data_IF_331570390307
#
_entry.id   IF_331570390307
#
_cell.length_a   1.000
_cell.length_b   1.000
_cell.length_c   1.000
_cell.angle_alpha   90.00
_cell.angle_beta   90.00
_cell.angle_gamma   90.00
#
_symmetry.space_group_name_H-M   'P 1'
#
loop_
_entity.id
_entity.type
_entity.pdbx_description
1 polymer ?
#
# COMPACT_ATOMS: atom_id res chain seq x y z
N UNK A 1 -27.15 48.14 -18.72
CA UNK A 1 -26.33 48.64 -17.99
C UNK A 1 -24.94 47.52 -18.40
N UNK A 2 -24.03 47.78 -18.62
CA UNK A 2 -22.62 47.02 -18.87
C UNK A 2 -22.41 47.11 -17.73
N UNK A 3 -22.71 46.03 -16.99
CA UNK A 3 -21.43 45.61 -15.55
C UNK A 3 -20.20 45.07 -16.66
N UNK A 4 -19.41 46.03 -15.69
CA UNK A 4 -18.17 45.17 -15.98
C UNK A 4 -17.43 44.15 -15.33
N UNK A 5 -17.01 42.86 -16.04
CA UNK A 5 -16.81 41.89 -15.18
C UNK A 5 -15.36 41.72 -14.57
N UNK A 6 -15.24 41.34 -13.48
CA UNK A 6 -13.88 41.60 -12.41
C UNK A 6 -13.42 40.18 -12.30
N UNK A 7 -12.34 40.03 -12.74
CA UNK A 7 -11.50 38.75 -12.37
C UNK A 7 -11.17 39.06 -10.79
N UNK A 8 -11.68 38.10 -9.81
CA UNK A 8 -11.85 38.12 -8.50
C UNK A 8 -10.33 37.86 -7.75
N UNK A 9 -9.70 38.22 -7.47
CA UNK A 9 -8.66 38.01 -6.28
C UNK A 9 -8.57 37.08 -5.87
N UNK A 10 -7.38 36.22 -5.78
CA UNK A 10 -6.93 34.38 -5.45
C UNK A 10 -7.24 34.55 -4.49
N UNK A 11 -7.56 34.91 -2.92
CA UNK A 11 -8.18 34.29 -1.75
C UNK A 11 -9.62 34.26 -2.13
N UNK A 12 -10.34 35.25 -2.38
CA UNK A 12 -11.59 35.13 -2.98
C UNK A 12 -12.55 34.02 -3.20
N UNK A 13 -11.42 34.19 -4.82
CA UNK A 13 -12.02 32.53 -5.23
C UNK A 13 -11.26 31.40 -4.35
N UNK A 14 -10.21 31.41 -4.17
CA UNK A 14 -10.24 30.32 -2.95
C UNK A 14 -11.23 29.72 -2.01
N UNK A 15 -11.90 30.99 -1.42
CA UNK A 15 -12.77 31.19 -0.09
C UNK A 15 -13.98 30.52 -0.86
N UNK A 16 -14.44 31.05 -2.13
CA UNK A 16 -15.73 30.58 -2.73
C UNK A 16 -15.43 28.95 -3.31
N UNK A 17 -14.19 28.70 -3.54
CA UNK A 17 -14.41 27.61 -4.22
C UNK A 17 -14.53 26.15 -3.20
N UNK A 18 -13.93 26.85 -1.63
CA UNK A 18 -14.14 25.79 -0.47
C UNK A 18 -15.73 25.72 -0.05
N UNK A 19 -16.03 26.87 -0.07
CA UNK A 19 -17.47 26.49 0.03
C UNK A 19 -18.67 26.50 -0.85
N UNK A 20 -18.25 25.65 -2.17
CA UNK A 20 -18.55 25.03 -2.81
C UNK A 20 -18.26 24.02 -2.69
N UNK A 21 -17.25 23.16 -3.04
CA UNK A 21 -16.58 22.29 -2.56
C UNK A 21 -17.54 21.30 -1.18
N UNK A 22 -17.63 22.11 -0.07
CA UNK A 22 -18.28 21.99 1.57
C UNK A 22 -19.84 21.41 0.64
N UNK A 23 -20.57 22.45 0.45
CA UNK A 23 -22.27 21.95 -0.22
C UNK A 23 -22.30 21.10 -1.25
N UNK A 24 -21.31 20.71 -2.29
CA UNK A 24 -21.09 19.68 -3.02
C UNK A 24 -20.10 18.98 -3.32
N UNK A 25 -19.63 17.93 -2.25
CA UNK A 25 -18.66 17.31 -1.97
C UNK A 25 -18.55 16.60 -3.33
N UNK A 26 -19.36 16.04 -4.11
CA UNK A 26 -19.36 15.16 -5.65
C UNK A 26 -19.01 15.58 -6.60
N UNK A 27 -19.26 16.93 -7.11
CA UNK A 27 -19.06 17.30 -7.80
C UNK A 27 -17.74 17.38 -8.61
N UNK A 28 -17.29 17.31 -9.79
CA UNK A 28 -15.89 17.73 -10.54
C UNK A 28 -15.77 19.16 -11.01
N UNK A 29 -14.42 19.42 -11.01
CA UNK A 29 -14.14 20.80 -11.30
C UNK A 29 -14.57 21.78 -12.85
N UNK A 30 -15.66 20.90 -13.47
CA UNK A 30 -16.18 21.83 -14.81
C UNK A 30 -17.25 22.13 -14.00
N UNK A 31 -18.16 20.85 -13.45
CA UNK A 31 -19.27 21.56 -12.66
C UNK A 31 -19.72 22.73 -11.95
N UNK A 32 -18.28 22.41 -10.54
CA UNK A 32 -18.26 23.56 -9.78
C UNK A 32 -17.66 24.56 -10.47
N UNK A 33 -17.07 25.16 -11.58
CA UNK A 33 -16.67 26.06 -12.24
C UNK A 33 -18.21 26.89 -12.67
N UNK A 34 -18.77 26.03 -13.21
CA UNK A 34 -20.12 26.12 -13.84
C UNK A 34 -20.94 26.73 -12.63
N UNK A 35 -21.03 26.51 -11.33
CA UNK A 35 -21.61 26.78 -10.28
C UNK A 35 -21.07 28.02 -9.29
N UNK A 36 -19.67 28.35 -9.73
CA UNK A 36 -19.25 29.63 -9.25
C UNK A 36 -19.59 30.76 -10.50
N UNK A 37 -19.65 30.19 -11.06
CA UNK A 37 -19.93 31.24 -12.48
C UNK A 37 -21.33 31.49 -12.10
N UNK A 38 -21.92 30.62 -11.82
CA UNK A 38 -23.58 30.91 -11.73
C UNK A 38 -23.82 31.47 -10.15
N UNK A 39 -23.28 31.48 -8.95
CA UNK A 39 -23.22 32.58 -7.78
C UNK A 39 -22.79 33.37 -8.24
N UNK A 40 -21.49 33.65 -8.51
CA UNK A 40 -21.00 35.00 -9.32
C UNK A 40 -21.06 35.24 -10.34
N UNK A 41 -22.16 35.66 -10.75
CA UNK A 41 -22.15 36.35 -12.34
C UNK A 41 -21.15 37.41 -13.17
N UNK A 42 -20.52 37.89 -11.86
CA UNK A 42 -19.88 39.51 -12.33
C UNK A 42 -18.62 38.75 -12.22
N UNK A 43 -17.69 37.45 -12.23
CA UNK A 43 -16.79 37.04 -12.22
C UNK A 43 -16.46 36.84 -13.28
N UNK A 44 -14.90 36.94 -13.76
CA UNK A 44 -14.72 36.49 -15.05
C UNK A 44 -13.62 35.14 -14.43
N UNK A 45 -13.64 34.07 -14.45
CA UNK A 45 -13.19 33.02 -13.84
C UNK A 45 -13.06 32.13 -14.85
N UNK A 46 -11.67 31.31 -15.60
CA UNK A 46 -11.50 31.06 -16.51
C UNK A 46 -11.34 29.30 -15.78
N UNK A 47 -12.14 28.43 -16.68
CA UNK A 47 -12.55 26.81 -16.00
C UNK A 47 -10.77 26.40 -15.16
N UNK A 48 -9.61 26.88 -16.99
CA UNK A 48 -8.18 26.34 -16.16
C UNK A 48 -7.84 27.25 -14.76
N UNK A 49 -8.41 28.04 -14.21
CA UNK A 49 -7.73 28.78 -13.06
C UNK A 49 -8.48 27.98 -11.90
N UNK A 50 -9.86 28.14 -12.25
CA UNK A 50 -10.40 26.91 -11.35
C UNK A 50 -10.12 26.13 -10.58
N UNK A 51 -9.26 25.13 -11.93
CA UNK A 51 -8.89 23.83 -11.69
C UNK A 51 -7.78 23.61 -10.94
N UNK A 52 -6.48 25.04 -11.56
CA UNK A 52 -5.58 24.92 -10.49
C UNK A 52 -5.57 25.01 -9.41
N UNK A 53 -6.95 26.28 -8.84
CA UNK A 53 -6.98 26.15 -7.57
C UNK A 53 -7.31 25.35 -6.56
N UNK A 54 -8.59 24.45 -7.40
CA UNK A 54 -8.86 23.30 -6.56
C UNK A 54 -8.03 22.22 -6.56
N UNK A 55 -6.87 22.12 -7.41
CA UNK A 55 -5.79 21.15 -7.11
C UNK A 55 -4.71 21.90 -6.23
N UNK A 56 -4.29 22.62 -6.48
CA UNK A 56 -3.46 23.36 -5.41
C UNK A 56 -4.17 23.65 -3.84
N UNK A 57 -5.53 23.91 -3.22
CA UNK A 57 -6.06 23.12 -2.66
C UNK A 57 -6.44 22.26 -1.97
N UNK A 58 -5.75 21.10 -2.87
CA UNK A 58 -6.63 19.71 -2.52
C UNK A 58 -7.63 19.19 -2.36
N UNK A 59 -8.22 20.09 -3.13
CA UNK A 59 -9.91 20.16 -3.22
C UNK A 59 -10.24 19.31 -4.56
N UNK A 60 -9.95 18.40 -5.31
CA UNK A 60 -9.96 17.70 -6.80
C UNK A 60 -10.23 15.93 -6.16
N UNK A 61 -11.21 15.75 -6.28
CA UNK A 61 -12.19 14.63 -6.14
C UNK A 61 -11.06 13.56 -6.98
N UNK A 62 -10.17 13.04 -6.53
CA UNK A 62 -9.73 11.68 -7.01
C UNK A 62 -11.15 10.61 -7.73
N UNK A 63 -11.26 10.91 -8.33
CA UNK A 63 -12.10 9.67 -9.36
C UNK A 63 -11.02 8.88 -10.04
N UNK A 64 -11.15 7.58 -9.20
CA UNK A 64 -10.62 6.22 -9.53
C UNK A 64 -11.46 5.93 -10.50
N UNK A 65 -11.84 6.54 -12.04
CA UNK A 65 -11.65 5.89 -13.20
C UNK A 65 -11.51 6.52 -14.41
N UNK A 66 -11.00 6.25 -15.48
CA UNK A 66 -10.69 7.15 -16.94
C UNK A 66 -9.41 7.44 -16.93
N UNK A 67 -8.57 7.01 -16.90
CA UNK A 67 -7.66 7.95 -18.03
C UNK A 67 -7.95 7.40 -19.34
N UNK A 68 -8.33 8.48 -19.84
CA UNK A 68 -8.40 8.46 -21.51
C UNK A 68 -8.33 10.17 -22.13
N UNK A 69 -7.00 10.32 -22.60
CA UNK A 69 -7.00 11.34 -23.99
C UNK A 69 -8.19 12.43 -23.85
N UNK A 70 -6.98 13.94 -24.04
CA UNK A 70 -7.74 15.30 -24.07
C UNK A 70 -6.39 16.06 -24.48
N UNK A 71 -6.79 16.18 -25.75
CA UNK A 71 -5.72 16.93 -26.56
C UNK A 71 -5.62 18.84 -25.76
N UNK A 72 -4.76 18.95 -25.97
CA UNK A 72 -4.60 20.56 -26.11
C UNK A 72 -3.93 21.62 -25.13
N UNK A 73 -2.75 20.97 -24.85
CA UNK A 73 -1.27 22.16 -24.56
C UNK A 73 -0.13 21.74 -25.06
N UNK A 74 0.66 23.46 -25.60
CA UNK A 74 1.69 22.56 -26.07
C UNK A 74 2.95 22.42 -25.48
N UNK A 75 3.33 21.62 -26.53
CA UNK A 75 4.76 20.83 -25.61
C UNK A 75 5.42 21.41 -25.18
N UNK A 76 5.74 21.37 -23.68
CA UNK A 76 7.21 21.02 -23.23
C UNK A 76 7.63 20.27 -23.36
N UNK A 77 8.44 19.67 -24.16
CA UNK A 77 9.71 18.76 -24.41
C UNK A 77 10.16 18.31 -22.77
N UNK A 78 10.01 17.52 -22.25
CA UNK A 78 10.77 16.81 -21.40
C UNK A 78 10.19 15.57 -20.60
N UNK A 79 10.46 15.03 -21.00
CA UNK A 79 9.93 13.38 -19.95
C UNK A 79 8.43 13.81 -19.49
N UNK A 80 7.43 12.24 -19.78
CA UNK A 80 6.34 12.14 -18.67
C UNK A 80 7.02 11.56 -17.47
N UNK A 81 7.14 12.68 -16.23
CA UNK A 81 8.11 11.84 -15.20
C UNK A 81 7.07 11.19 -14.67
N UNK A 82 7.46 9.78 -15.19
CA UNK A 82 7.17 8.61 -14.00
C UNK A 82 7.55 8.40 -12.50
N UNK A 83 7.33 9.41 -11.81
CA UNK A 83 7.17 9.25 -10.49
C UNK A 83 6.33 8.58 -9.52
N UNK A 84 6.77 7.88 -8.15
CA UNK A 84 6.12 7.59 -7.23
C UNK A 84 5.08 8.23 -6.83
N UNK A 85 3.68 8.16 -6.83
CA UNK A 85 2.66 8.89 -5.74
C UNK A 85 2.85 8.75 -4.31
N UNK A 86 2.75 9.57 -3.10
CA UNK A 86 2.28 9.14 -1.52
C UNK A 86 1.98 9.86 -1.36
N UNK A 87 1.14 9.77 -0.32
CA UNK A 87 -0.06 10.32 0.63
C UNK A 87 0.71 10.25 1.85
N UNK A 88 0.90 11.81 2.83
CA UNK A 88 0.66 11.68 4.53
C UNK A 88 -0.72 10.88 5.08
N UNK A 89 0.16 9.93 5.90
CA UNK A 89 -1.22 9.36 7.13
C UNK A 89 -1.88 10.56 7.27
N UNK A 90 -3.41 10.65 7.27
CA UNK A 90 -3.92 12.08 7.69
C UNK A 90 -3.82 11.73 9.40
N UNK A 91 -3.65 12.59 9.79
CA UNK A 91 -3.31 12.35 11.63
C UNK A 91 -1.86 11.83 12.09
N UNK A 92 -1.39 11.67 11.22
CA UNK A 92 0.32 11.19 11.57
C UNK A 92 0.89 12.16 12.21
N UNK A 93 1.23 12.16 13.87
CA UNK A 93 1.86 12.92 14.51
C UNK A 93 3.27 12.30 14.72
N UNK A 94 4.32 12.83 14.03
CA UNK A 94 5.68 11.97 14.39
C UNK A 94 6.46 12.19 15.71
N UNK A 95 5.72 13.37 16.16
CA UNK A 95 5.93 13.31 18.05
C UNK A 95 6.05 12.96 18.90
N UNK A 96 4.64 11.97 18.83
CA UNK A 96 4.84 11.11 19.29
C UNK A 96 5.71 10.11 19.59
N UNK A 97 6.39 10.01 18.61
CA UNK A 97 7.56 9.26 19.16
C UNK A 97 9.04 9.73 19.18
N UNK A 98 8.95 10.80 18.38
CA UNK A 98 10.61 11.75 18.81
C UNK A 98 10.36 13.46 17.97
N UNK A 99 10.82 14.04 19.22
CA UNK A 99 11.28 15.40 18.72
C UNK A 99 12.31 15.45 17.72
N UNK A 100 13.07 14.51 17.42
CA UNK A 100 14.19 14.99 16.69
C UNK A 100 13.87 15.12 15.41
N UNK A 101 12.93 14.52 14.35
CA UNK A 101 12.82 15.27 13.29
C UNK A 101 10.92 15.31 13.05
N UNK A 102 10.91 15.77 12.00
CA UNK A 102 9.37 16.02 11.20
C UNK A 102 9.31 15.60 10.05
N UNK A 103 7.84 15.14 9.53
CA UNK A 103 7.50 14.51 8.09
C UNK A 103 7.54 16.37 6.74
N UNK A 104 8.26 16.14 6.33
CA UNK A 104 8.51 17.43 5.30
C UNK A 104 8.12 16.86 3.49
N UNK A 105 7.40 17.30 3.13
CA UNK A 105 7.45 17.47 1.93
C UNK A 105 8.17 18.09 0.45
N UNK A 106 8.67 17.48 -0.31
CA UNK A 106 9.90 18.11 -0.95
C UNK A 106 9.13 18.13 -2.49
N UNK A 107 8.06 18.01 -2.68
CA UNK A 107 7.52 18.08 -3.79
C UNK A 107 7.32 16.87 -4.66
N UNK A 108 7.04 17.09 -5.65
CA UNK A 108 6.67 15.67 -6.74
C UNK A 108 7.57 14.58 -7.01
N UNK A 109 8.68 15.09 -7.19
CA UNK A 109 10.39 14.66 -7.48
C UNK A 109 10.65 13.95 -6.42
N UNK A 110 10.71 14.51 -5.60
CA UNK A 110 11.47 13.79 -4.29
C UNK A 110 10.29 13.26 -3.37
N UNK A 111 9.15 13.40 -3.34
CA UNK A 111 8.16 12.75 -2.48
C UNK A 111 8.02 13.61 -0.74
N UNK A 112 7.97 12.54 0.14
CA UNK A 112 7.97 13.23 1.02
C UNK A 112 9.34 12.58 1.95
N UNK A 113 9.87 13.53 3.45
CA UNK A 113 11.02 12.70 3.80
C UNK A 113 10.49 13.23 5.03
N UNK A 114 12.05 12.78 6.23
CA UNK A 114 12.33 13.55 7.43
C UNK A 114 13.08 14.57 7.79
N UNK A 115 12.80 15.71 8.30
CA UNK A 115 13.66 16.32 8.44
C UNK A 115 14.02 16.73 9.87
N UNK A 116 15.53 17.08 10.17
CA UNK A 116 15.80 16.87 11.54
C UNK A 116 15.62 18.43 11.86
N UNK A 117 14.90 18.52 13.88
CA UNK A 117 14.10 19.59 14.19
C UNK A 117 15.44 20.06 15.09
N UNK A 118 16.12 19.31 15.47
CA UNK A 118 17.19 19.44 16.56
C UNK A 118 18.17 18.69 16.32
N UNK A 119 19.65 19.26 17.07
CA UNK A 119 20.91 18.47 17.01
C UNK A 119 21.13 17.27 17.17
N UNK A 120 21.17 15.92 16.11
CA UNK A 120 20.95 14.67 16.43
C UNK A 120 22.63 14.15 16.49
N UNK A 121 22.94 13.63 17.68
CA UNK A 121 24.84 13.16 17.52
C UNK A 121 25.10 11.71 17.30
N UNK A 122 26.29 11.52 16.94
CA UNK A 122 26.50 10.42 16.49
C UNK A 122 26.47 9.07 17.09
N UNK A 123 25.68 8.17 16.76
CA UNK A 123 24.84 6.92 17.62
C UNK A 123 23.35 7.41 18.48
N UNK A 124 22.76 8.29 18.22
CA UNK A 124 21.54 8.75 18.51
C UNK A 124 20.52 7.86 17.94
N UNK A 125 19.40 7.31 18.82
CA UNK A 125 18.27 6.62 18.23
C UNK A 125 17.41 7.61 17.76
N UNK A 126 17.08 8.18 16.46
CA UNK A 126 15.95 9.23 15.81
C UNK A 126 14.84 8.17 16.27
N UNK A 127 14.71 7.22 15.39
CA UNK A 127 13.33 6.43 15.29
C UNK A 127 13.65 4.70 15.81
N UNK A 128 12.71 4.47 16.33
CA UNK A 128 12.16 2.70 15.79
C UNK A 128 11.31 2.27 15.59
N UNK A 129 11.10 1.65 14.78
CA UNK A 129 9.25 1.09 14.05
C UNK A 129 9.69 -0.39 14.20
N UNK A 130 8.49 -1.30 14.59
CA UNK A 130 8.20 -2.25 14.17
C UNK A 130 7.49 -2.57 12.49
N UNK A 131 8.22 -3.60 11.41
CA UNK A 131 7.40 -3.66 10.12
C UNK A 131 6.11 -4.01 9.99
N UNK A 132 5.53 -3.10 8.77
CA UNK A 132 4.71 -3.54 8.45
C UNK A 132 4.18 -5.21 8.42
N UNK A 133 4.68 -5.53 7.64
CA UNK A 133 5.16 -6.72 7.41
C UNK A 133 6.22 -7.00 6.80
N UNK A 134 6.81 -8.32 7.64
CA UNK A 134 8.13 -8.90 7.78
C UNK A 134 7.80 -9.61 6.08
N UNK A 135 8.76 -9.86 4.84
CA UNK A 135 8.73 -10.38 4.34
C UNK A 135 10.32 -10.64 3.66
N UNK A 136 10.39 -11.96 4.22
CA UNK A 136 12.11 -12.13 4.39
C UNK A 136 12.96 -12.98 3.35
N UNK A 137 14.19 -12.50 3.01
CA UNK A 137 14.72 -12.68 1.74
C UNK A 137 14.80 -14.23 1.61
N UNK A 138 15.30 -14.79 0.77
CA UNK A 138 14.82 -16.19 0.10
C UNK A 138 15.70 -17.59 1.08
N UNK A 139 16.95 -17.14 1.21
CA UNK A 139 17.42 -17.60 2.10
C UNK A 139 16.91 -17.90 3.67
N UNK A 140 16.37 -16.55 4.29
CA UNK A 140 15.53 -16.32 5.25
C UNK A 140 14.20 -17.43 5.36
N UNK A 141 13.85 -17.41 4.34
CA UNK A 141 12.23 -17.72 3.77
C UNK A 141 12.56 -19.45 3.81
N UNK A 142 13.47 -19.61 3.29
CA UNK A 142 13.79 -21.10 3.07
C UNK A 142 14.32 -21.94 4.74
N UNK A 143 14.64 -21.08 5.50
CA UNK A 143 15.02 -21.33 7.23
C UNK A 143 13.25 -21.08 7.57
N UNK A 144 12.66 -20.80 7.05
CA UNK A 144 11.46 -20.43 8.04
C UNK A 144 10.75 -21.90 7.34
N UNK A 145 10.29 -21.46 6.00
CA UNK A 145 9.45 -23.17 5.81
C UNK A 145 10.75 -24.31 6.50
N UNK A 146 11.57 -24.62 6.42
CA UNK A 146 12.21 -25.65 6.88
C UNK A 146 11.85 -25.84 8.50
N UNK A 147 11.23 -25.07 9.37
CA UNK A 147 11.45 -24.78 10.51
C UNK A 147 12.67 -24.42 10.56
N UNK A 148 13.39 -23.95 10.40
CA UNK A 148 14.64 -23.19 11.24
C UNK A 148 14.79 -21.61 11.82
N UNK A 149 14.00 -21.43 11.04
CA UNK A 149 14.16 -19.90 11.63
C UNK A 149 12.40 -19.74 12.29
N UNK A 150 12.04 -18.61 12.64
CA UNK A 150 11.11 -17.90 13.76
C UNK A 150 10.61 -17.79 12.35
N UNK A 151 8.72 -18.04 12.23
CA UNK A 151 7.68 -17.51 11.13
C UNK A 151 7.03 -16.41 11.38
N UNK A 152 7.63 -15.38 12.56
CA UNK A 152 7.05 -14.20 12.83
C UNK A 152 8.23 -13.27 12.49
N UNK A 153 9.33 -13.32 13.02
CA UNK A 153 10.50 -12.49 13.33
C UNK A 153 11.71 -13.13 12.94
N UNK A 154 11.55 -14.01 12.11
CA UNK A 154 12.75 -14.34 11.08
C UNK A 154 14.21 -15.05 11.78
N UNK A 155 14.09 -14.38 13.26
CA UNK A 155 14.90 -14.98 13.60
C UNK A 155 15.49 -16.90 13.81
N UNK A 156 16.60 -17.05 13.50
CA UNK A 156 17.12 -18.54 13.76
C UNK A 156 16.71 -19.25 14.85
N UNK A 157 16.37 -20.46 14.63
CA UNK A 157 15.71 -21.18 15.87
C UNK A 157 16.51 -22.33 16.78
N UNK A 158 17.16 -22.23 17.48
CA UNK A 158 17.54 -23.42 18.59
C UNK A 158 16.38 -24.75 18.37
N UNK A 159 16.71 -25.60 17.68
CA UNK A 159 15.80 -26.63 17.89
C UNK A 159 15.46 -27.36 19.09
N UNK A 160 16.61 -27.35 19.96
CA UNK A 160 16.79 -27.71 21.48
C UNK A 160 15.68 -27.06 22.73
N UNK A 161 15.44 -25.74 21.92
CA UNK A 161 15.37 -24.73 23.08
C UNK A 161 13.95 -25.01 23.29
N UNK A 162 12.96 -24.92 24.70
CA UNK A 162 11.72 -25.29 24.99
C UNK A 162 10.95 -24.24 24.81
N UNK A 163 11.49 -23.04 24.45
CA UNK A 163 10.54 -21.49 24.02
C UNK A 163 10.38 -21.87 22.63
N UNK A 164 10.44 -22.94 21.79
CA UNK A 164 10.08 -22.52 20.59
C UNK A 164 8.87 -24.00 20.44
N UNK A 165 7.75 -23.02 19.96
CA UNK A 165 6.68 -23.12 19.38
C UNK A 165 6.28 -23.59 18.19
N UNK A 166 5.56 -24.86 17.73
CA UNK A 166 4.72 -25.01 16.87
C UNK A 166 3.88 -24.45 16.41
N UNK A 167 3.16 -24.07 14.98
CA UNK A 167 1.88 -23.80 14.81
C UNK A 167 1.02 -24.70 15.28
N UNK A 168 -0.04 -24.23 15.87
CA UNK A 168 -1.26 -24.84 16.65
C UNK A 168 -2.25 -25.88 15.68
N UNK A 169 -2.12 -25.46 14.28
CA UNK A 169 -2.67 -26.13 13.55
C UNK A 169 -1.74 -27.29 13.00
N UNK A 170 -0.50 -27.41 13.29
CA UNK A 170 0.45 -28.76 13.25
C UNK A 170 0.08 -29.83 14.05
N UNK A 171 -1.47 -30.46 13.73
CA UNK A 171 -2.11 -31.73 14.90
C UNK A 171 -1.37 -32.58 14.16
N UNK A 172 -1.58 -33.41 15.00
CA UNK A 172 -0.43 -35.05 14.36
C UNK A 172 -1.33 -36.13 13.73
N UNK A 173 -2.74 -35.59 14.20
CA UNK A 173 -3.60 -36.82 13.89
C UNK A 173 -4.81 -36.86 12.34
N UNK A 174 -3.89 -36.20 11.48
CA UNK A 174 -4.46 -36.65 9.93
C UNK A 174 -3.19 -37.03 9.09
N UNK A 175 -3.20 -38.07 8.74
CA UNK A 175 -2.72 -38.97 7.70
C UNK A 175 -3.30 -38.08 6.14
N UNK A 176 -4.44 -36.99 6.25
CA UNK A 176 -4.59 -36.49 4.87
C UNK A 176 -4.97 -35.10 4.98
N UNK A 177 -4.21 -34.43 6.16
CA UNK A 177 -4.32 -32.72 5.80
C UNK A 177 -2.58 -32.34 5.83
N UNK A 178 -2.03 -31.36 5.40
CA UNK A 178 -0.82 -31.10 5.08
C UNK A 178 -0.53 -29.76 6.79
N UNK A 179 0.71 -30.71 6.99
CA UNK A 179 0.74 -29.88 8.26
C UNK A 179 1.66 -28.64 7.82
N UNK A 180 1.80 -27.74 8.71
CA UNK A 180 2.28 -26.45 8.93
C UNK A 180 3.58 -26.76 9.60
N UNK A 181 4.62 -26.43 9.12
CA UNK A 181 6.19 -26.53 9.58
C UNK A 181 6.71 -25.04 10.39
N UNK A 182 6.17 -23.91 10.34
CA UNK A 182 6.16 -22.93 11.06
C UNK A 182 6.21 -22.88 12.38
N UNK A 183 7.91 -22.77 12.83
CA UNK A 183 7.75 -22.29 13.94
C UNK A 183 7.99 -20.84 14.93
N UNK A 184 7.85 -21.02 16.03
CA UNK A 184 8.32 -19.32 16.28
C UNK A 184 8.89 -19.35 17.72
N UNK A 185 9.64 -18.51 17.97
CA UNK A 185 10.85 -18.56 18.72
C UNK A 185 10.28 -18.57 20.43
N UNK A 186 9.25 -17.95 20.63
CA UNK A 186 8.10 -17.62 21.70
C UNK A 186 6.75 -17.45 21.68
N UNK A 187 6.03 -17.61 23.18
CA UNK A 187 4.85 -17.08 23.20
C UNK A 187 4.33 -16.00 22.40
N UNK A 188 5.18 -15.06 22.54
CA UNK A 188 4.80 -13.51 21.97
C UNK A 188 4.95 -13.68 20.01
N UNK A 189 5.72 -14.24 19.96
CA UNK A 189 6.04 -14.55 18.29
C UNK A 189 4.51 -15.49 18.11
N UNK A 190 4.58 -16.41 18.21
CA UNK A 190 3.29 -17.42 17.99
C UNK A 190 1.97 -16.31 18.11
N UNK A 191 1.93 -15.63 19.25
CA UNK A 191 0.40 -14.71 19.11
C UNK A 191 0.44 -13.40 17.97
N UNK A 192 1.40 -12.93 18.05
CA UNK A 192 1.75 -11.93 16.85
C UNK A 192 1.90 -12.26 15.46
N UNK A 193 1.98 -13.91 15.44
CA UNK A 193 2.02 -14.28 14.04
C UNK A 193 0.77 -14.14 13.49
N UNK A 194 -0.26 -14.57 14.42
CA UNK A 194 -1.56 -14.45 13.86
C UNK A 194 -2.35 -13.57 13.34
N UNK A 195 -1.24 -12.62 13.32
CA UNK A 195 -1.90 -11.11 12.30
C UNK A 195 -1.82 -11.26 10.57
N UNK A 196 -0.98 -12.58 10.24
CA UNK A 196 -0.75 -12.95 8.86
C UNK A 196 -0.87 -14.01 8.82
N UNK A 197 -0.38 -15.30 9.68
CA UNK A 197 0.51 -16.48 9.45
C UNK A 197 -0.88 -17.06 9.05
N UNK A 198 -2.57 -17.13 9.72
CA UNK A 198 -3.89 -17.99 9.64
C UNK A 198 -3.96 -18.28 7.62
N UNK A 199 -3.65 -17.10 7.42
CA UNK A 199 -4.11 -16.65 5.67
C UNK A 199 -3.25 -17.63 4.97
N UNK A 200 -1.77 -17.67 5.28
CA UNK A 200 -0.86 -18.06 4.39
C UNK A 200 -0.34 -19.76 5.07
N UNK A 201 -0.84 -20.21 5.88
CA UNK A 201 -0.53 -21.11 6.46
C UNK A 201 -1.37 -21.95 5.65
N UNK A 202 0.00 -23.32 5.18
CA UNK A 202 -0.63 -24.53 4.51
C UNK A 202 -1.58 -25.06 5.20
N UNK A 203 -1.84 -25.49 6.45
CA UNK A 203 -2.40 -26.20 7.21
C UNK A 203 -4.30 -25.54 7.08
N UNK A 204 -3.87 -24.23 7.46
CA UNK A 204 -5.62 -23.25 7.72
C UNK A 204 -6.14 -22.78 6.07
N UNK A 205 -5.13 -22.29 5.14
CA UNK A 205 -5.24 -21.88 4.25
C UNK A 205 -4.40 -22.81 3.13
N UNK A 206 -4.92 -24.10 2.51
CA UNK A 206 -4.22 -24.69 1.89
C UNK A 206 -4.13 -23.73 0.42
N UNK A 207 -5.15 -23.23 -0.03
CA UNK A 207 -5.49 -22.49 -1.55
C UNK A 207 -4.12 -21.25 -1.36
N UNK A 208 -3.13 -21.04 -0.38
CA UNK A 208 -2.30 -19.97 -0.21
C UNK A 208 -1.17 -20.90 -0.87
N UNK A 209 -0.72 -22.06 -0.56
CA UNK A 209 0.64 -22.68 -1.04
C UNK A 209 1.02 -22.27 -2.40
N UNK A 210 -0.23 -22.55 -3.15
CA UNK A 210 0.22 -22.23 -4.82
C UNK A 210 0.99 -20.58 -4.94
N UNK A 211 0.29 -19.45 -4.16
CA UNK A 211 0.87 -18.10 -4.46
C UNK A 211 2.13 -18.06 -3.95
N UNK A 212 2.39 -18.66 -2.68
CA UNK A 212 3.66 -18.52 -1.76
C UNK A 212 4.38 -19.16 -2.81
N UNK A 213 4.61 -20.67 -3.24
CA UNK A 213 5.20 -21.74 -4.19
C UNK A 213 5.74 -20.59 -5.16
N UNK A 214 4.86 -20.10 -6.02
CA UNK A 214 5.56 -19.22 -6.96
C UNK A 214 6.05 -17.98 -7.06
N UNK A 215 5.67 -17.36 -5.86
CA UNK A 215 6.81 -16.21 -5.34
C UNK A 215 8.23 -16.78 -5.01
N UNK A 216 8.53 -17.93 -4.50
CA UNK A 216 9.40 -18.23 -4.09
C UNK A 216 10.39 -18.99 -5.77
N UNK A 217 9.09 -19.76 -5.98
CA UNK A 217 10.22 -20.23 -7.77
C UNK A 217 10.20 -19.05 -8.77
N UNK A 218 9.82 -17.80 -8.72
CA UNK A 218 10.14 -16.69 -9.49
C UNK A 218 11.12 -15.38 -8.78
N UNK A 219 11.58 -15.82 -7.54
CA UNK A 219 12.14 -15.44 -6.49
C UNK A 219 11.82 -13.82 -6.48
N UNK A 220 10.27 -13.68 -6.47
CA UNK A 220 9.59 -12.14 -6.78
C UNK A 220 9.16 -11.89 -5.57
N UNK A 221 9.91 -11.31 -4.48
CA UNK A 221 9.81 -10.39 -3.31
C UNK A 221 8.79 -9.86 -3.02
N UNK A 222 8.10 -8.45 -4.36
CA UNK A 222 6.99 -8.02 -3.95
C UNK A 222 5.59 -8.49 -3.67
N UNK A 223 5.74 -9.69 -4.58
CA UNK A 223 4.70 -11.27 -4.77
C UNK A 223 4.73 -11.47 -3.06
N UNK A 224 5.64 -11.71 -2.36
CA UNK A 224 5.89 -12.61 -1.56
C UNK A 224 5.68 -10.93 -0.05
N UNK A 225 6.10 -9.97 -0.33
CA UNK A 225 5.51 -9.02 0.60
C UNK A 225 4.18 -8.36 0.36
N UNK A 226 3.38 -8.85 -0.56
CA UNK A 226 2.06 -8.08 -1.22
C UNK A 226 1.34 -9.45 -0.24
N UNK A 227 1.32 -10.71 -0.30
CA UNK A 227 0.76 -11.99 0.06
C UNK A 227 0.75 -11.83 1.50
N UNK A 228 1.94 -11.11 2.04
CA UNK A 228 2.09 -11.15 4.03
C UNK A 228 1.24 -9.71 4.10
N UNK A 229 1.26 -8.40 3.42
CA UNK A 229 0.38 -7.58 3.18
C UNK A 229 -1.18 -8.06 3.08
N UNK A 230 -1.58 -8.42 2.44
CA UNK A 230 -2.86 -8.53 2.09
C UNK A 230 -3.44 -9.39 3.15
N UNK A 231 -2.60 -10.81 3.68
CA UNK A 231 -3.22 -11.39 4.94
C UNK A 231 -3.06 -10.69 5.79
N UNK A 232 -2.69 -9.50 6.64
CA UNK A 232 -2.50 -8.49 7.58
C UNK A 232 -3.94 -7.67 7.34
N UNK A 233 -4.26 -6.65 6.12
CA UNK A 233 -5.17 -6.20 6.31
C UNK A 233 -6.92 -7.34 6.13
N UNK A 234 -6.45 -8.06 5.96
CA UNK A 234 -7.70 -9.11 5.93
C UNK A 234 -8.28 -9.61 7.48
N UNK A 235 -6.90 -9.84 7.94
CA UNK A 235 -7.04 -10.67 9.36
C UNK A 235 -7.18 -9.70 10.37
N UNK A 236 -6.74 -8.18 10.25
CA UNK A 236 -6.86 -7.24 10.85
C UNK A 236 -8.68 -7.23 10.93
N UNK A 237 -9.33 -6.98 9.74
CA UNK A 237 -10.80 -7.11 9.56
C UNK A 237 -11.52 -7.51 10.08
N UNK A 238 -10.99 -9.07 10.59
CA UNK A 238 -11.69 -9.99 11.22
C UNK A 238 -11.69 -10.05 12.46
N UNK A 239 -10.88 -9.42 13.17
CA UNK A 239 -10.71 -9.15 14.63
C UNK A 239 -11.06 -7.72 14.83
N UNK A 240 -10.75 -6.52 14.57
CA UNK A 240 -10.67 -5.46 15.15
C UNK A 240 -10.79 -4.22 14.05
N UNK A 241 -11.70 -3.57 14.01
CA UNK A 241 -12.25 -2.48 13.05
C UNK A 241 -11.45 -1.42 13.09
N UNK A 242 -10.95 -0.73 14.17
CA UNK A 242 -10.25 -0.17 14.61
C UNK A 242 -9.03 0.14 13.96
N UNK A 243 -7.95 -1.31 14.19
CA UNK A 243 -6.78 -1.77 13.72
C UNK A 243 -7.01 -2.02 12.43
N UNK A 244 -8.13 -2.48 11.69
CA UNK A 244 -8.17 -3.03 10.38
C UNK A 244 -8.03 -1.24 9.63
N UNK A 245 -8.99 -0.17 10.28
CA UNK A 245 -9.28 0.68 9.37
C UNK A 245 -7.40 1.68 9.26
N UNK A 246 -6.66 1.63 10.90
CA UNK A 246 -5.83 2.07 10.81
C UNK A 246 -4.54 1.12 9.75
N UNK A 247 -4.24 -0.10 9.97
CA UNK A 247 -3.96 -0.59 8.97
C UNK A 247 -4.04 -0.34 7.68
N UNK A 248 -5.74 0.33 7.25
CA UNK A 248 -5.71 0.13 5.78
C UNK A 248 -5.23 1.69 4.99
N UNK A 249 -5.42 2.67 6.34
CA UNK A 249 -4.67 3.75 5.76
C UNK A 249 -3.52 3.90 5.77
N UNK A 250 -2.61 3.40 6.20
CA UNK A 250 -1.15 2.94 6.28
C UNK A 250 -1.29 2.25 4.92
N UNK A 251 -1.45 1.41 4.39
CA UNK A 251 -1.37 0.95 3.17
C UNK A 251 -1.80 1.53 2.23
N UNK A 252 -2.64 2.45 2.10
CA UNK A 252 -3.32 3.45 1.12
C UNK A 252 -2.06 4.60 1.58
N UNK A 253 -1.42 5.25 2.65
CA UNK A 253 -0.58 6.32 2.21
C UNK A 253 0.76 6.03 1.95
N UNK A 254 0.97 4.13 1.47
CA UNK A 254 2.48 3.56 0.81
C UNK A 254 2.66 4.46 -0.57
N UNK A 255 4.20 4.56 -0.73
CA UNK A 255 4.87 5.37 -1.59
C UNK A 255 3.98 3.88 -3.63
N UNK A 256 3.30 4.42 -4.36
CA UNK A 256 2.62 3.52 -5.18
C UNK A 256 2.93 4.39 -6.33
N UNK A 257 3.37 3.07 -7.27
CA UNK A 257 3.58 3.23 -8.75
C UNK A 257 3.54 1.29 -9.41
N UNK A 258 2.18 1.85 -10.13
CA UNK A 258 2.23 0.68 -11.08
C UNK A 258 2.74 -0.25 -11.62
N UNK A 259 3.14 -1.83 -11.49
CA UNK A 259 4.09 -2.38 -12.43
C UNK A 259 3.73 -2.03 -13.98
N UNK A 260 2.40 -2.17 -14.92
CA UNK A 260 2.54 -1.60 -15.75
C UNK A 260 2.98 0.22 -16.40
N UNK A 261 3.04 0.94 -15.01
CA UNK A 261 4.12 2.37 -15.33
C UNK A 261 5.48 1.95 -15.15
N UNK A 262 5.80 1.21 -14.56
CA UNK A 262 7.37 1.05 -14.40
C UNK A 262 7.80 0.10 -15.54
N UNK A 263 6.95 -0.95 -16.20
CA UNK A 263 7.41 -0.95 -17.33
C UNK A 263 8.00 -0.25 -18.30
N UNK A 264 6.83 0.84 -18.05
CA UNK A 264 6.95 1.57 -19.15
C UNK A 264 8.21 2.77 -19.15
N UNK A 265 8.82 2.67 -18.25
CA UNK A 265 8.96 3.91 -17.43
C UNK A 265 11.00 3.68 -17.76
N UNK A 266 11.11 2.62 -18.29
CA UNK A 266 12.39 1.49 -18.00
C UNK A 266 13.02 1.35 -16.84
N UNK A 267 12.33 1.75 -16.11
CA UNK A 267 12.88 1.79 -14.33
C UNK A 267 13.45 0.40 -13.69
N UNK A 268 13.57 -0.51 -14.89
CA UNK A 268 13.70 -1.91 -14.70
C UNK A 268 14.55 -2.58 -14.80
N UNK A 269 15.28 -2.23 -15.92
CA UNK A 269 16.51 -2.87 -16.84
C UNK A 269 16.51 -4.58 -16.80
N UNK A 270 14.88 -4.59 -16.98
CA UNK A 270 14.45 -6.29 -17.12
C UNK A 270 14.83 -7.01 -15.70
N UNK A 271 14.41 -6.65 -14.60
CA UNK A 271 14.70 -7.29 -13.01
C UNK A 271 13.01 -7.82 -13.07
N UNK A 272 12.10 -7.07 -13.72
CA UNK A 272 10.57 -7.23 -13.20
C UNK A 272 10.11 -8.19 -14.10
N UNK A 273 9.42 -9.31 -13.45
CA UNK A 273 8.70 -10.54 -14.60
C UNK A 273 7.41 -9.85 -15.77
N UNK A 274 7.61 -10.66 -16.65
CA UNK A 274 6.53 -10.57 -17.69
C UNK A 274 4.89 -10.28 -17.71
N UNK A 275 4.18 -9.43 -18.40
CA UNK A 275 2.64 -9.84 -18.05
C UNK A 275 1.93 -11.01 -18.08
N UNK A 276 2.47 -12.28 -18.54
CA UNK A 276 2.23 -13.62 -18.17
C UNK A 276 2.28 -13.90 -16.65
N UNK A 277 3.48 -13.69 -16.28
CA UNK A 277 3.74 -13.85 -14.86
C UNK A 277 3.03 -13.23 -13.94
N UNK A 278 2.57 -11.78 -14.33
CA UNK A 278 2.01 -11.12 -13.50
C UNK A 278 0.29 -11.48 -13.59
N UNK A 279 -0.63 -12.16 -14.58
CA UNK A 279 -1.64 -12.58 -14.68
C UNK A 279 -1.49 -14.32 -14.07
N UNK A 280 -0.97 -14.92 -14.10
CA UNK A 280 -0.80 -16.10 -13.57
C UNK A 280 -0.32 -15.69 -12.14
N UNK A 281 0.35 -14.74 -11.75
CA UNK A 281 0.38 -14.61 -9.57
C UNK A 281 -0.56 -14.03 -9.50
N UNK A 282 -1.48 -12.82 -10.29
CA UNK A 282 -3.23 -12.15 -9.71
C UNK A 282 -4.16 -13.83 -10.02
N UNK A 283 -3.91 -15.07 -10.81
CA UNK A 283 -4.85 -16.14 -10.48
C UNK A 283 -5.03 -16.68 -9.16
N UNK A 284 -3.39 -16.93 -8.92
CA UNK A 284 -3.18 -17.58 -7.48
C UNK A 284 -3.20 -16.63 -5.73
N UNK A 285 -3.33 -15.53 -6.74
CA UNK A 285 -3.51 -14.59 -5.74
C UNK A 285 -5.01 -14.25 -5.10
N UNK A 286 -5.93 -14.67 -6.54
CA UNK A 286 -7.13 -14.55 -6.58
C UNK A 286 -7.86 -15.75 -5.39
N UNK A 287 -6.97 -16.97 -5.72
CA UNK A 287 -7.04 -18.42 -5.30
C UNK A 287 -6.85 -18.70 -4.17
N UNK A 288 -5.66 -17.75 -3.34
CA UNK A 288 -5.34 -17.57 -1.90
C UNK A 288 -6.51 -17.28 -1.19
N UNK A 289 -7.18 -15.44 -1.85
CA UNK A 289 -7.38 -14.81 -0.48
C UNK A 289 -8.93 -14.44 -0.76
N UNK A 290 -9.57 -15.11 -1.96
CA UNK A 290 -10.81 -14.81 -2.48
C UNK A 290 -12.06 -15.59 -2.86
N UNK A 291 -11.49 -15.92 -4.10
CA UNK A 291 -11.81 -17.41 -4.51
C UNK A 291 -10.78 -19.03 -5.26
N UNK A 292 -11.25 -19.67 -4.10
CA UNK A 292 -9.94 -20.86 -4.04
C UNK A 292 -10.79 -21.54 -5.26
N UNK A 293 -9.71 -22.45 -5.54
CA UNK A 293 -10.29 -23.43 -6.58
C UNK A 293 -11.41 -24.55 -6.40
N UNK A 294 -11.07 -24.89 -5.06
CA UNK A 294 -11.71 -26.48 -4.11
C UNK A 294 -12.93 -25.52 -3.49
N UNK A 295 -14.28 -26.30 -3.63
CA UNK A 295 -14.90 -26.31 -2.39
C UNK A 295 -14.50 -26.71 -0.55
N UNK A 296 -13.70 -27.50 -0.80
CA UNK A 296 -12.94 -27.48 0.25
C UNK A 296 -11.92 -26.78 0.86
N UNK A 297 -11.00 -25.95 -0.13
CA UNK A 297 -10.58 -24.95 -0.26
C UNK A 297 -11.40 -23.60 0.89
N UNK A 298 -12.44 -23.47 -0.05
CA UNK A 298 -13.28 -22.35 -0.24
C UNK A 298 -13.73 -22.50 1.61
N UNK A 299 -14.34 -23.58 1.99
CA UNK A 299 -15.07 -23.35 3.26
C UNK A 299 -13.86 -23.49 4.36
N UNK A 300 -12.35 -23.82 4.18
CA UNK A 300 -11.18 -23.49 4.69
C UNK A 300 -11.26 -22.10 5.11
N UNK A 301 -11.16 -21.53 3.94
CA UNK A 301 -11.34 -19.59 3.56
C UNK A 301 -12.01 -19.01 4.35
N UNK A 302 -13.49 -19.44 4.18
CA UNK A 302 -14.55 -19.15 5.13
C UNK A 302 -14.54 -19.27 6.80
N UNK A 303 -13.85 -20.08 7.30
CA UNK A 303 -13.68 -20.25 8.55
C UNK A 303 -12.50 -18.80 9.10
N UNK A 304 -12.00 -18.57 8.04
CA UNK A 304 -10.56 -17.80 8.56
C UNK A 304 -11.77 -16.19 8.06
N UNK A 305 -12.09 -16.28 7.49
CA UNK A 305 -12.55 -14.89 7.28
C UNK A 305 -14.26 -14.68 6.99
N UNK A 306 -14.38 -14.90 8.34
CA UNK A 306 -15.96 -14.87 8.58
C UNK A 306 -16.87 -14.09 8.08
N UNK A 307 -16.44 -12.14 8.38
CA UNK A 307 -16.59 -11.10 8.03
C UNK A 307 -16.52 -10.58 6.29
N UNK A 308 -17.93 -10.43 5.66
CA UNK A 308 -17.20 -10.08 4.34
C UNK A 308 -16.35 -8.55 4.74
N UNK A 309 -15.39 -8.70 3.86
CA UNK A 309 -14.64 -7.54 3.43
C UNK A 309 -15.25 -6.56 2.80
N UNK A 310 -14.96 -4.93 3.27
CA UNK A 310 -15.43 -3.76 2.57
C UNK A 310 -15.58 -3.38 1.50
N UNK A 311 -16.29 -2.95 0.17
CA UNK A 311 -16.27 -3.04 -1.40
C UNK A 311 -15.02 -1.97 -1.10
N UNK A 312 -14.80 -0.97 -0.68
CA UNK A 312 -13.86 -0.44 -1.29
C UNK A 312 -12.27 -1.05 -0.92
N UNK A 313 -12.27 -2.44 -0.08
CA UNK A 313 -11.08 -3.13 0.13
C UNK A 313 -10.83 -3.72 -0.37
N UNK A 314 -11.90 -4.57 -0.83
CA UNK A 314 -12.11 -5.59 -1.93
C UNK A 314 -11.77 -5.04 -2.87
N UNK A 315 -12.29 -4.47 -3.74
CA UNK A 315 -11.67 -3.83 -5.40
C UNK A 315 -10.31 -2.79 -5.44
N UNK A 316 -9.67 -2.63 -3.97
CA UNK A 316 -8.63 -1.89 -3.76
C UNK A 316 -7.43 -3.80 -3.71
N UNK A 317 -8.35 -4.69 -3.35
CA UNK A 317 -6.70 -5.68 -3.30
C UNK A 317 -7.20 -6.59 -4.45
N UNK A 318 -8.47 -6.77 -5.19
CA UNK A 318 -9.00 -8.21 -6.07
C UNK A 318 -9.60 -7.58 -7.17
N UNK A 319 -8.81 -6.37 -7.70
CA UNK A 319 -8.89 -6.07 -8.99
C UNK A 319 -7.20 -6.43 -10.02
N UNK A 320 -7.59 -6.60 -10.99
CA UNK A 320 -6.06 -6.67 -11.38
C UNK A 320 -4.92 -5.68 -11.44
N UNK A 321 -5.69 -4.84 -11.67
CA UNK A 321 -5.13 -3.05 -11.77
C UNK A 321 -4.61 -2.80 -9.99
N UNK A 322 -5.54 -3.06 -9.40
CA UNK A 322 -5.10 -2.59 -7.74
C UNK A 322 -4.21 -3.97 -7.20
N UNK A 323 -4.40 -5.23 -7.80
CA UNK A 323 -3.15 -6.12 -7.73
C UNK A 323 -1.50 -5.42 -8.38
N UNK A 324 -1.56 -4.85 -9.45
CA UNK A 324 0.00 -4.61 -9.95
C UNK A 324 -0.16 -3.41 -8.89
N UNK A 325 -1.01 -2.51 -8.59
CA UNK A 325 -0.67 -0.92 -7.73
C UNK A 325 0.41 -1.80 -6.77
N UNK A 326 -0.38 -2.58 -5.92
CA UNK A 326 0.31 -3.51 -4.85
C UNK A 326 1.76 -4.20 -4.71
N UNK A 327 1.77 -4.73 -6.10
CA UNK A 327 3.04 -5.13 -6.66
C UNK A 327 4.26 -3.76 -6.31
N UNK A 328 3.85 -2.92 -7.15
CA UNK A 328 4.64 -1.83 -7.80
C UNK A 328 4.89 -1.16 -6.17
N UNK A 329 3.86 -0.96 -5.10
CA UNK A 329 3.73 -0.58 -3.55
C UNK A 329 5.17 -1.40 -3.22
N UNK A 330 4.78 -2.75 -3.01
CA UNK A 330 6.12 -3.72 -2.91
C UNK A 330 6.93 -3.22 -2.98
N UNK A 331 7.37 -3.25 -4.05
CA UNK A 331 8.43 -3.46 -4.91
C UNK A 331 9.26 -1.61 -4.61
N UNK A 332 8.54 -0.89 -4.42
CA UNK A 332 9.08 0.71 -4.19
C UNK A 332 9.82 0.80 -2.20
N UNK A 333 8.98 -0.21 -1.86
CA UNK A 333 8.79 -0.12 -0.23
C UNK A 333 10.07 -1.36 0.10
N UNK A 334 10.56 -2.59 -0.80
CA UNK A 334 11.31 -3.09 -0.66
C UNK A 334 13.05 -2.54 -1.02
N UNK A 335 12.76 -1.17 -1.98
CA UNK A 335 13.99 -0.69 -2.16
C UNK A 335 14.09 -0.52 -0.65
N UNK A 336 15.52 -0.34 0.07
CA UNK A 336 15.79 0.38 1.28
C UNK A 336 16.26 2.15 0.67
N UNK A 337 16.42 2.48 1.53
CA UNK A 337 17.33 4.12 1.13
C UNK A 337 18.89 3.81 1.08
N UNK A 338 19.13 3.66 0.24
CA UNK A 338 20.56 3.92 -0.18
C UNK A 338 21.36 5.19 0.21
N UNK A 339 21.50 5.37 1.68
CA UNK A 339 21.97 6.80 2.03
C UNK A 339 22.88 6.61 1.13
N UNK A 340 23.04 7.62 0.08
CA UNK A 340 24.00 8.24 -0.87
C UNK A 340 24.74 9.32 0.16
N UNK A 341 25.61 9.00 -0.16
CA UNK A 341 26.29 9.74 0.75
C UNK A 341 26.69 10.83 0.17
N UNK A 342 26.08 12.33 -0.30
CA UNK A 342 26.29 13.31 -1.34
C UNK A 342 28.04 13.98 -0.53
N UNK A 343 29.31 13.37 -1.82
CA UNK A 343 30.33 13.28 -1.63
C UNK A 343 30.05 14.66 -2.32
N UNK A 344 29.95 16.30 -2.33
CA UNK A 344 30.33 17.43 -2.33
C UNK A 344 29.88 18.21 -1.69
N UNK A 345 30.63 18.41 -0.72
CA UNK A 345 30.98 20.03 0.54
C UNK A 345 32.61 19.97 0.55
#
# INVERSE_FOLDING_TARGET
MSQSSISPPEDDLKAALHALRAGHPSLGAAKLHAQLLTQHPYWTVSEKRTRKILQQEGLVLSSVTSQNQGHGQPALKGASANFPSSGLVEGLDARKWTSKVEVQHFGRKKGKGLVATEDIAEGDAVWKEEPFVLAPEWEIYDLQVAGLACGFCSTPLNPSSSLVLPCSSTSSDSLSSPSCPARFCNRLCLSRSARTHPLLCSANNPASVGLTKFARQSEWMALHALAQCTARVLLAYQQDEAQAEADWRFVKAMAQLGMEQRAKGGWLNGAEPDRATWKKAFELYMQAFREPATEREKKRLARILKKPVKPEIADALFTYDAFLLGLGRMSLSQSLPTIVPDSHR
#
